data_IF_772178016707
#
_entry.id   IF_772178016707
#
_cell.length_a   1.000
_cell.length_b   1.000
_cell.length_c   1.000
_cell.angle_alpha   90.00
_cell.angle_beta   90.00
_cell.angle_gamma   90.00
#
_symmetry.space_group_name_H-M   'P 1'
#
loop_
_entity.id
_entity.type
_entity.pdbx_description
1 polymer ?
#
# COMPACT_ATOMS: atom_id res chain seq x y z
N UNK A 1 -7.35 34.81 49.62
CA UNK A 1 -7.72 33.87 48.52
C UNK A 1 -6.79 32.52 48.43
N UNK A 2 -7.31 31.76 49.28
CA UNK A 2 -6.01 30.29 48.75
C UNK A 2 -5.86 29.80 47.23
N UNK A 3 -4.96 29.69 47.03
CA UNK A 3 -4.10 30.10 46.06
C UNK A 3 -4.82 28.64 45.35
N UNK A 4 -6.11 28.21 44.30
CA UNK A 4 -6.36 27.12 44.10
C UNK A 4 -5.39 26.65 43.33
N UNK A 5 -4.57 25.61 43.17
CA UNK A 5 -3.68 24.78 42.32
C UNK A 5 -4.61 23.88 41.11
N UNK A 6 -4.52 24.77 40.35
CA UNK A 6 -5.10 23.88 38.80
C UNK A 6 -4.72 23.19 38.90
N UNK A 7 -5.32 22.17 37.64
CA UNK A 7 -4.22 21.00 36.97
C UNK A 7 -4.74 20.53 35.99
N UNK A 8 -6.17 21.30 35.14
CA UNK A 8 -6.81 21.34 34.64
C UNK A 8 -7.43 22.74 33.50
N UNK A 9 -7.58 22.67 32.28
CA UNK A 9 -8.28 23.86 31.68
C UNK A 9 -9.70 23.82 31.64
N UNK A 10 -10.41 23.20 31.68
CA UNK A 10 -11.69 23.17 31.75
C UNK A 10 -12.15 21.78 32.45
N UNK A 11 -13.35 21.82 32.95
CA UNK A 11 -14.57 20.78 33.04
C UNK A 11 -15.71 20.87 32.12
N UNK A 12 -15.97 20.25 31.45
CA UNK A 12 -17.28 20.17 30.53
C UNK A 12 -18.22 19.74 31.59
N UNK A 13 -19.48 20.91 31.55
CA UNK A 13 -20.46 20.38 32.33
C UNK A 13 -21.87 19.78 31.35
N UNK A 14 -22.61 18.74 31.30
CA UNK A 14 -23.52 18.65 30.34
C UNK A 14 -24.91 17.82 30.89
N UNK A 15 -26.07 17.96 30.21
CA UNK A 15 -26.86 17.22 30.60
C UNK A 15 -26.72 16.00 29.85
N UNK A 16 -26.97 14.43 29.86
CA UNK A 16 -26.67 13.03 29.43
C UNK A 16 -27.44 13.42 27.71
N UNK A 17 -28.24 14.02 27.77
CA UNK A 17 -29.02 13.94 26.27
C UNK A 17 -28.20 14.78 25.39
N UNK A 18 -27.36 15.70 25.49
CA UNK A 18 -26.28 16.32 25.20
C UNK A 18 -24.80 15.72 24.84
N UNK A 19 -24.66 14.60 25.20
CA UNK A 19 -23.53 13.97 24.98
C UNK A 19 -22.85 14.27 23.94
N UNK A 20 -23.47 13.50 22.85
CA UNK A 20 -22.81 13.88 21.40
C UNK A 20 -22.19 15.20 20.83
N UNK A 21 -22.39 16.62 21.96
CA UNK A 21 -21.85 17.69 21.86
C UNK A 21 -21.11 17.39 22.86
N UNK A 22 -21.31 17.48 23.84
CA UNK A 22 -19.77 16.64 25.21
C UNK A 22 -18.86 16.44 24.48
N UNK A 23 -19.10 15.15 24.18
CA UNK A 23 -18.18 14.65 23.45
C UNK A 23 -16.95 14.96 22.44
N UNK A 24 -17.84 15.53 21.21
CA UNK A 24 -17.69 16.44 19.93
C UNK A 24 -16.42 17.62 20.61
N UNK A 25 -16.84 18.46 21.54
CA UNK A 25 -16.20 19.09 22.10
C UNK A 25 -15.04 19.30 22.90
N UNK A 26 -14.84 17.54 23.82
CA UNK A 26 -14.11 17.10 24.53
C UNK A 26 -12.71 17.54 23.52
N UNK A 27 -13.03 16.21 22.47
CA UNK A 27 -12.44 15.89 21.93
C UNK A 27 -11.45 17.06 20.89
N UNK A 28 -11.89 17.87 20.66
CA UNK A 28 -11.68 19.15 19.81
C UNK A 28 -11.37 20.06 20.29
N UNK A 29 -11.28 20.23 21.93
CA UNK A 29 -10.53 20.74 22.88
C UNK A 29 -9.44 19.99 23.41
N UNK A 30 -9.45 19.07 23.36
CA UNK A 30 -7.78 17.66 23.26
C UNK A 30 -6.97 17.87 22.65
N UNK A 31 -7.76 18.26 21.53
CA UNK A 31 -6.70 17.77 19.99
C UNK A 31 -6.50 19.06 19.34
N UNK A 32 -6.80 20.37 20.05
CA UNK A 32 -6.08 21.32 19.45
C UNK A 32 -4.78 21.59 20.24
N UNK A 33 -4.21 22.09 18.96
CA UNK A 33 -2.69 22.56 19.09
C UNK A 33 -2.36 23.93 19.86
N UNK A 34 -2.42 24.13 20.81
CA UNK A 34 -1.27 25.38 21.28
C UNK A 34 -0.61 26.31 20.41
N UNK A 35 -0.94 27.89 20.36
CA UNK A 35 0.19 28.43 19.42
C UNK A 35 1.28 28.29 20.05
N UNK A 36 2.66 28.69 19.08
CA UNK A 36 4.29 28.45 19.63
C UNK A 36 4.32 29.53 20.96
N UNK A 37 3.69 30.50 21.05
CA UNK A 37 3.53 31.39 22.02
C UNK A 37 3.47 31.05 23.00
N UNK A 38 2.26 29.71 23.02
CA UNK A 38 1.71 29.66 24.53
C UNK A 38 2.62 28.47 25.16
N UNK A 39 2.88 28.33 26.21
CA UNK A 39 3.02 26.97 26.74
C UNK A 39 1.73 26.28 27.28
N UNK A 40 1.68 25.49 27.56
CA UNK A 40 0.61 24.25 28.43
C UNK A 40 1.01 25.05 29.85
N UNK A 41 -0.41 25.31 30.79
CA UNK A 41 0.39 25.53 32.18
C UNK A 41 0.24 24.28 32.83
N UNK A 42 -0.26 23.14 32.51
CA UNK A 42 -0.82 21.80 32.96
C UNK A 42 0.09 20.44 32.98
N UNK A 43 0.59 20.54 31.56
CA UNK A 43 1.03 19.33 31.40
C UNK A 43 2.12 19.60 30.07
N UNK A 44 3.54 19.20 30.03
CA UNK A 44 4.57 19.32 29.05
C UNK A 44 3.97 18.65 27.44
N UNK A 45 2.87 19.52 27.11
CA UNK A 45 1.87 19.25 25.72
C UNK A 45 2.03 20.01 25.31
N UNK A 46 1.67 19.95 23.51
CA UNK A 46 1.71 20.98 22.68
C UNK A 46 0.13 21.28 22.61
N UNK A 47 -0.61 20.85 23.27
CA UNK A 47 -1.92 20.39 22.91
C UNK A 47 -3.00 20.99 24.16
N UNK A 48 -4.15 21.74 24.19
CA UNK A 48 -5.09 22.09 25.26
C UNK A 48 -5.73 21.16 25.83
N UNK A 49 -4.65 20.59 26.75
CA UNK A 49 -5.10 19.05 27.61
C UNK A 49 -4.58 19.69 29.10
N UNK A 50 -5.00 19.02 30.13
CA UNK A 50 -5.78 18.17 29.95
C UNK A 50 -7.59 18.98 30.27
N UNK A 51 -8.74 18.08 29.38
CA UNK A 51 -9.92 18.62 29.99
C UNK A 51 -10.27 17.43 30.82
N UNK A 52 -11.45 17.73 31.68
CA UNK A 52 -12.31 16.96 31.74
C UNK A 52 -14.09 16.95 31.54
N UNK A 53 -14.82 16.02 31.60
CA UNK A 53 -15.72 15.92 30.95
C UNK A 53 -16.54 14.70 31.78
N UNK A 54 -17.26 15.41 32.38
CA UNK A 54 -17.93 14.37 33.28
C UNK A 54 -18.42 13.28 33.13
N UNK A 55 -18.61 12.03 33.39
CA UNK A 55 -18.67 10.80 32.60
C UNK A 55 -19.71 9.67 33.25
N UNK A 56 -21.08 10.09 33.05
CA UNK A 56 -22.35 9.19 33.96
C UNK A 56 -22.17 8.02 34.61
N UNK A 57 -21.83 7.23 34.19
CA UNK A 57 -21.48 6.05 34.20
C UNK A 57 -20.83 5.07 35.72
N UNK A 58 -20.52 6.42 37.13
CA UNK A 58 -20.26 5.48 38.20
C UNK A 58 -21.17 5.99 38.82
N UNK A 59 -21.30 4.74 40.21
CA UNK A 59 -22.80 4.94 41.16
C UNK A 59 -22.96 5.60 42.03
N UNK A 60 -24.18 6.38 42.47
CA UNK A 60 -24.81 7.27 42.75
C UNK A 60 -24.22 7.44 44.12
N UNK A 61 -23.05 7.29 44.97
CA UNK A 61 -23.45 7.31 46.19
C UNK A 61 -21.46 8.15 46.74
N UNK A 62 -20.36 7.40 45.49
CA UNK A 62 -19.13 8.04 45.86
C UNK A 62 -18.67 9.28 44.87
N UNK A 63 -19.75 9.56 43.59
CA UNK A 63 -19.32 10.40 43.02
C UNK A 63 -19.00 11.89 43.30
N UNK A 64 -19.59 12.32 44.42
CA UNK A 64 -19.51 13.57 44.92
C UNK A 64 -18.34 14.35 44.74
N UNK A 65 -17.78 13.53 46.06
CA UNK A 65 -16.78 14.20 46.59
C UNK A 65 -15.40 14.13 45.41
N UNK A 66 -15.79 12.74 44.17
CA UNK A 66 -13.90 12.95 43.45
C UNK A 66 -14.83 13.76 42.07
N UNK A 67 -16.12 14.35 41.93
CA UNK A 67 -16.14 14.95 40.87
C UNK A 67 -16.65 16.41 41.40
N UNK A 68 -16.30 17.22 42.61
CA UNK A 68 -16.30 18.23 43.65
C UNK A 68 -14.49 18.29 42.78
N UNK A 69 -13.43 17.44 43.17
CA UNK A 69 -12.44 17.67 43.20
C UNK A 69 -11.99 18.10 42.21
N UNK A 70 -12.69 17.22 40.69
CA UNK A 70 -12.43 17.26 39.87
C UNK A 70 -12.79 18.74 38.94
N UNK A 71 -13.80 19.11 39.18
CA UNK A 71 -14.68 20.86 39.27
C UNK A 71 -13.45 21.44 39.83
N UNK A 72 -13.48 21.65 41.11
CA UNK A 72 -12.27 22.60 42.02
C UNK A 72 -10.89 22.38 40.98
N UNK A 73 -10.49 21.45 40.52
CA UNK A 73 -9.06 21.86 40.09
C UNK A 73 -9.12 22.18 38.50
N UNK A 74 -10.44 22.23 38.25
CA UNK A 74 -10.35 22.83 36.94
C UNK A 74 -10.22 24.41 36.33
N UNK A 75 -9.75 25.26 35.53
CA UNK A 75 -9.74 26.45 35.57
C UNK A 75 -10.73 27.03 35.31
N UNK A 76 -11.62 26.64 34.06
CA UNK A 76 -12.71 26.94 33.76
C UNK A 76 -13.57 25.74 33.94
N UNK A 77 -15.15 26.20 33.59
CA UNK A 77 -16.63 25.73 33.45
C UNK A 77 -16.72 25.94 32.39
N UNK A 78 -17.21 25.20 30.98
CA UNK A 78 -17.60 25.12 30.09
C UNK A 78 -19.02 24.31 29.80
N UNK A 79 -19.63 25.04 29.94
CA UNK A 79 -21.74 24.42 30.44
C UNK A 79 -22.37 24.67 28.83
N UNK A 80 -22.24 23.07 28.70
CA UNK A 80 -23.15 22.93 27.40
C UNK A 80 -24.78 23.48 27.80
N UNK A 81 -24.96 24.14 27.49
CA UNK A 81 -26.36 25.08 27.30
C UNK A 81 -27.11 24.80 26.01
N UNK A 82 -28.85 23.99 26.96
CA UNK A 82 -29.92 23.24 26.53
C UNK A 82 -31.08 23.87 26.52
N UNK A 83 -32.37 23.34 26.04
CA UNK A 83 -33.36 23.00 27.09
C UNK A 83 -33.49 21.26 28.05
N UNK A 84 -32.58 20.92 27.76
CA UNK A 84 -31.92 19.47 28.65
C UNK A 84 -31.37 20.02 29.91
N UNK A 85 -30.14 20.86 29.10
CA UNK A 85 -29.39 21.21 30.65
C UNK A 85 -29.99 22.56 31.56
N UNK A 86 -31.07 23.13 30.97
CA UNK A 86 -31.99 24.41 31.86
C UNK A 86 -32.15 23.48 32.74
N UNK A 87 -33.21 22.25 32.79
CA UNK A 87 -33.78 21.60 33.85
C UNK A 87 -33.44 20.36 34.86
N UNK A 88 -31.73 20.66 34.68
CA UNK A 88 -30.37 19.70 34.97
C UNK A 88 -30.55 20.26 36.01
N UNK A 89 -30.73 19.62 37.40
CA UNK A 89 -30.31 20.25 38.67
C UNK A 89 -28.98 19.95 38.68
N UNK A 90 -28.26 18.64 38.36
CA UNK A 90 -26.84 18.77 38.41
C UNK A 90 -26.49 19.37 37.94
N UNK A 91 -26.35 20.36 36.36
CA UNK A 91 -25.56 21.12 35.96
C UNK A 91 -26.26 22.46 36.51
N UNK A 92 -27.20 22.62 36.88
CA UNK A 92 -27.36 23.95 37.91
C UNK A 92 -26.37 24.10 39.52
N UNK A 93 -25.87 22.49 40.08
CA UNK A 93 -25.06 22.71 40.99
C UNK A 93 -23.95 23.02 40.56
N UNK A 94 -23.78 22.05 39.76
CA UNK A 94 -22.04 22.73 38.95
C UNK A 94 -21.52 24.39 39.08
N UNK A 95 -22.69 24.60 38.20
CA UNK A 95 -22.55 25.98 37.96
C UNK A 95 -22.60 27.32 39.51
N UNK A 96 -23.82 26.62 40.26
CA UNK A 96 -23.61 27.21 41.68
C UNK A 96 -22.62 27.08 42.33
N UNK A 97 -21.96 25.97 42.40
CA UNK A 97 -20.31 25.71 43.13
C UNK A 97 -19.38 26.83 42.20
N UNK A 98 -19.33 26.85 41.29
CA UNK A 98 -18.30 27.57 40.78
C UNK A 98 -18.67 29.60 41.17
N UNK A 99 -20.12 30.16 41.04
CA UNK A 99 -20.46 30.96 41.58
C UNK A 99 -20.31 31.50 43.13
N UNK A 100 -20.29 30.22 43.98
CA UNK A 100 -20.09 30.53 45.17
C UNK A 100 -18.67 30.55 45.54
N UNK A 101 -17.74 29.99 44.78
CA UNK A 101 -16.27 30.27 44.52
C UNK A 101 -15.56 31.54 44.36
N UNK A 102 -16.80 32.27 43.64
CA UNK A 102 -16.32 33.31 43.29
C UNK A 102 -15.60 33.60 41.46
N UNK A 103 -15.51 32.02 41.25
CA UNK A 103 -15.11 32.13 40.21
C UNK A 103 -16.16 32.33 38.13
N UNK A 104 -17.13 33.13 38.52
CA UNK A 104 -17.84 33.55 37.95
C UNK A 104 -17.73 34.01 36.30
N UNK A 105 -16.69 34.39 35.69
CA UNK A 105 -15.37 35.22 34.86
C UNK A 105 -15.01 33.64 34.14
N UNK A 106 -14.69 32.59 35.07
CA UNK A 106 -14.45 31.24 34.47
C UNK A 106 -15.56 30.42 33.79
N UNK A 107 -17.18 31.03 34.35
CA UNK A 107 -17.19 30.12 33.32
C UNK A 107 -17.99 30.17 31.95
N UNK A 108 -17.96 29.35 31.20
CA UNK A 108 -17.90 30.09 29.56
C UNK A 108 -19.58 28.98 28.98
N UNK A 109 -20.48 29.54 28.95
CA UNK A 109 -22.30 29.06 28.18
C UNK A 109 -21.49 29.05 26.98
N UNK A 110 -21.80 27.32 26.61
CA UNK A 110 -21.66 27.27 25.17
C UNK A 110 -22.90 26.09 24.82
N UNK A 111 -23.87 27.72 23.88
CA UNK A 111 -25.37 27.13 23.81
C UNK A 111 -25.37 26.40 22.49
N UNK A 112 -26.15 25.32 22.55
CA UNK A 112 -26.27 24.22 21.75
C UNK A 112 -27.71 24.36 20.79
N UNK A 113 -28.62 24.65 21.75
CA UNK A 113 -29.87 24.61 21.53
C UNK A 113 -30.69 25.80 22.74
N UNK A 114 -31.60 26.09 22.38
CA UNK A 114 -32.58 26.93 23.14
C UNK A 114 -32.20 28.63 22.76
N UNK A 115 -33.07 29.35 23.84
CA UNK A 115 -32.95 30.74 23.97
C UNK A 115 -32.42 31.40 25.68
N UNK A 116 -31.44 31.92 25.77
CA UNK A 116 -30.93 32.17 27.03
C UNK A 116 -32.01 33.02 27.88
N UNK A 117 -32.65 32.83 28.37
CA UNK A 117 -33.19 33.58 29.72
C UNK A 117 -34.54 33.84 29.11
N UNK A 118 -35.14 33.09 28.21
CA UNK A 118 -36.30 33.57 27.46
C UNK A 118 -37.75 32.98 28.46
N UNK A 119 -37.00 31.95 29.93
CA UNK A 119 -38.31 31.78 30.94
C UNK A 119 -39.45 30.73 30.23
N UNK A 120 -38.92 30.37 28.94
CA UNK A 120 -40.16 29.12 28.63
C UNK A 120 -39.60 27.95 28.17
N UNK A 121 -40.58 27.40 27.32
CA UNK A 121 -39.45 25.80 27.42
C UNK A 121 -38.27 25.60 26.22
N UNK A 122 -38.11 26.75 26.13
CA UNK A 122 -37.05 26.90 24.97
C UNK A 122 -35.71 26.99 25.86
N UNK A 123 -35.82 27.69 27.20
CA UNK A 123 -34.81 28.12 27.87
C UNK A 123 -33.67 27.03 28.13
N UNK A 124 -32.37 27.58 27.96
CA UNK A 124 -31.72 26.79 27.53
C UNK A 124 -30.06 27.25 29.01
N UNK A 125 -30.22 28.35 29.57
CA UNK A 125 -29.37 28.46 30.78
C UNK A 125 -29.78 27.74 32.28
N UNK A 126 -28.98 26.92 32.69
CA UNK A 126 -29.34 26.18 34.22
C UNK A 126 -29.83 27.20 35.17
N UNK A 127 -30.60 26.92 35.93
CA UNK A 127 -31.36 27.63 36.90
C UNK A 127 -30.50 28.68 37.75
N UNK A 128 -29.26 28.19 38.11
CA UNK A 128 -28.14 29.08 39.06
C UNK A 128 -27.76 30.20 38.11
N UNK A 129 -27.46 29.72 36.80
CA UNK A 129 -26.97 30.65 36.17
C UNK A 129 -27.90 31.58 35.46
N UNK A 130 -29.22 31.10 35.54
CA UNK A 130 -30.84 32.33 35.44
C UNK A 130 -30.74 33.53 36.56
N UNK A 131 -30.73 33.12 37.45
CA UNK A 131 -31.08 33.89 39.36
C UNK A 131 -29.83 34.48 39.30
N UNK A 132 -28.30 34.11 39.03
CA UNK A 132 -27.25 35.04 39.18
C UNK A 132 -27.67 36.33 37.56
N UNK A 133 -27.61 36.05 36.69
CA UNK A 133 -28.25 36.62 35.81
C UNK A 133 -28.95 38.53 36.57
N UNK A 134 -30.10 37.41 36.21
CA UNK A 134 -31.45 38.32 37.30
C UNK A 134 -31.14 39.25 38.28
N UNK A 135 -29.83 38.17 39.33
CA UNK A 135 -29.61 39.18 40.65
C UNK A 135 -28.23 40.56 40.12
N UNK A 136 -27.72 40.60 38.64
CA UNK A 136 -26.65 40.78 38.58
C UNK A 136 -26.72 42.17 36.81
N UNK A 137 -27.99 42.40 36.57
CA UNK A 137 -28.21 43.13 35.66
C UNK A 137 -27.31 43.94 34.72
N UNK A 138 -26.11 44.55 35.13
CA UNK A 138 -25.29 45.02 35.01
C UNK A 138 -23.60 44.00 34.32
N UNK A 139 -24.25 42.66 35.03
CA UNK A 139 -22.83 41.62 33.82
C UNK A 139 -23.94 40.95 33.26
N UNK A 140 -23.66 41.16 31.68
CA UNK A 140 -23.96 40.74 30.80
C UNK A 140 -22.44 39.36 30.56
N UNK A 141 -23.35 38.13 31.05
CA UNK A 141 -22.66 36.92 30.59
C UNK A 141 -22.96 36.45 29.30
N UNK A 142 -21.93 36.68 28.42
CA UNK A 142 -22.23 36.48 26.87
C UNK A 142 -21.98 34.94 26.78
N UNK A 143 -22.79 34.24 26.18
CA UNK A 143 -22.92 32.98 26.06
C UNK A 143 -22.25 32.75 24.34
N UNK A 144 -21.75 31.92 24.12
CA UNK A 144 -20.96 31.42 22.90
C UNK A 144 -22.44 30.41 21.73
N UNK A 145 -22.99 30.91 21.20
CA UNK A 145 -24.29 30.43 20.32
C UNK A 145 -23.42 29.76 19.12
N UNK A 146 -23.74 28.60 19.20
CA UNK A 146 -23.33 27.46 18.03
C UNK A 146 -24.47 27.85 16.73
N UNK A 147 -25.68 28.13 17.24
CA UNK A 147 -26.52 28.48 15.99
C UNK A 147 -26.46 29.69 15.61
N UNK A 148 -25.65 30.54 15.79
CA UNK A 148 -25.54 32.48 15.20
C UNK A 148 -24.42 32.21 14.75
N UNK A 149 -23.07 31.72 15.47
CA UNK A 149 -21.87 31.52 15.02
C UNK A 149 -21.37 30.41 13.70
N UNK A 150 -21.89 29.22 13.71
CA UNK A 150 -21.22 28.21 13.57
C UNK A 150 -20.45 27.29 14.50
N UNK A 151 -20.69 25.79 14.36
CA UNK A 151 -20.08 24.93 15.20
C UNK A 151 -18.05 25.70 15.37
N UNK A 152 -17.70 25.65 14.41
CA UNK A 152 -16.39 25.57 14.54
C UNK A 152 -15.86 27.32 14.88
N UNK A 153 -16.28 27.92 14.36
CA UNK A 153 -16.29 29.38 15.25
C UNK A 153 -16.38 29.85 16.39
N UNK A 154 -17.61 29.26 16.91
CA UNK A 154 -17.83 28.81 18.68
C UNK A 154 -16.52 28.24 19.21
N UNK A 155 -16.40 26.92 18.84
CA UNK A 155 -14.81 26.48 19.47
C UNK A 155 -13.73 27.11 19.72
N UNK A 156 -13.37 27.89 18.35
CA UNK A 156 -12.53 28.56 18.58
C UNK A 156 -12.74 29.88 19.42
N UNK A 157 -13.81 30.43 19.77
CA UNK A 157 -14.36 31.05 20.84
C UNK A 157 -14.21 31.15 22.23
N UNK A 158 -14.07 29.33 22.60
CA UNK A 158 -14.03 28.83 23.68
C UNK A 158 -12.47 28.67 23.88
N UNK A 159 -12.10 28.34 22.85
CA UNK A 159 -10.35 28.49 23.06
C UNK A 159 -10.07 30.00 23.08
N UNK A 160 -10.15 31.24 22.85
CA UNK A 160 -9.75 32.44 22.53
C UNK A 160 -10.27 32.86 24.02
N UNK A 161 -11.41 32.29 24.67
CA UNK A 161 -11.43 32.48 26.21
C UNK A 161 -11.19 31.71 26.72
N UNK A 162 -10.40 30.84 26.86
CA UNK A 162 -9.75 30.04 27.42
C UNK A 162 -8.18 30.52 27.91
N UNK A 163 -7.76 30.93 26.43
CA UNK A 163 -6.47 31.25 26.50
C UNK A 163 -5.83 32.71 27.00
N UNK A 164 -7.17 33.49 26.83
CA UNK A 164 -7.01 34.94 26.88
C UNK A 164 -6.28 36.13 25.92
N UNK A 165 -6.66 34.97 24.80
CA UNK A 165 -6.19 35.73 23.28
C UNK A 165 -7.04 35.99 22.47
N UNK A 166 -6.77 36.75 21.55
CA UNK A 166 -7.56 37.60 20.39
C UNK A 166 -8.47 36.32 19.43
N UNK A 167 -9.65 36.32 19.66
CA UNK A 167 -10.02 35.49 18.59
C UNK A 167 -10.06 35.52 16.87
N UNK A 168 -9.81 36.49 16.91
CA UNK A 168 -9.60 37.07 15.42
C UNK A 168 -7.58 36.26 14.77
N UNK A 169 -6.91 36.50 15.55
CA UNK A 169 -5.99 35.94 15.29
C UNK A 169 -5.98 34.13 15.56
N UNK A 170 -6.57 33.71 16.26
CA UNK A 170 -6.80 31.65 16.16
C UNK A 170 -7.60 31.61 15.31
N UNK A 171 -8.27 32.56 14.64
CA UNK A 171 -9.88 32.40 13.55
C UNK A 171 -8.28 32.01 12.01
N UNK A 172 -8.07 33.22 12.25
CA UNK A 172 -7.15 33.20 10.85
C UNK A 172 -6.14 32.25 10.53
N UNK A 173 -5.52 31.89 12.18
CA UNK A 173 -4.52 30.71 12.22
C UNK A 173 -5.18 29.22 12.32
N UNK A 174 -6.36 28.68 12.30
CA UNK A 174 -7.41 27.67 12.34
C UNK A 174 -7.83 27.67 10.80
N UNK A 175 -8.30 28.97 10.55
CA UNK A 175 -8.70 28.81 8.72
C UNK A 175 -7.79 28.09 7.52
N UNK A 176 -6.31 28.64 7.82
CA UNK A 176 -5.32 28.65 7.12
C UNK A 176 -4.78 27.18 7.50
N UNK A 177 -4.51 26.75 8.45
CA UNK A 177 -4.25 25.02 8.87
C UNK A 177 -5.29 24.54 8.72
N UNK A 178 -6.86 24.85 8.22
CA UNK A 178 -7.75 23.65 7.62
C UNK A 178 -7.45 23.88 6.34
N UNK A 179 -7.58 24.92 5.66
CA UNK A 179 -7.57 24.84 4.02
C UNK A 179 -6.01 24.60 3.58
N UNK A 180 -5.05 24.32 4.16
CA UNK A 180 -3.67 23.55 3.95
C UNK A 180 -3.92 22.10 4.01
N UNK A 181 -5.02 21.72 4.93
CA UNK A 181 -5.38 20.33 5.07
C UNK A 181 -5.89 20.25 3.48
N UNK A 182 -6.87 20.50 3.51
CA UNK A 182 -8.12 20.36 2.39
C UNK A 182 -7.31 20.44 0.72
N UNK A 183 -6.41 21.42 1.11
CA UNK A 183 -5.55 21.32 -0.30
C UNK A 183 -4.68 20.02 -0.66
N UNK A 184 -3.85 19.79 0.91
CA UNK A 184 -3.21 18.64 0.47
C UNK A 184 -3.96 17.57 0.25
N UNK A 185 -5.36 16.97 0.49
CA UNK A 185 -5.85 15.98 0.33
C UNK A 185 -7.03 16.35 -1.04
N UNK A 186 -6.71 16.94 -1.54
CA UNK A 186 -7.52 17.46 -2.68
C UNK A 186 -6.61 17.03 -3.69
N UNK A 187 -5.10 17.48 -3.28
CA UNK A 187 -3.93 17.19 -4.61
C UNK A 187 -3.44 15.89 -4.13
N UNK A 188 -3.21 14.99 -2.96
CA UNK A 188 -2.51 13.96 -2.84
C UNK A 188 -3.62 12.75 -3.09
N UNK A 189 -5.02 12.68 -3.09
CA UNK A 189 -5.78 11.76 -3.32
C UNK A 189 -5.85 11.03 -4.92
N UNK A 190 -5.44 12.47 -5.70
CA UNK A 190 -5.92 12.01 -7.08
C UNK A 190 -4.50 11.48 -7.92
N UNK A 191 -3.21 12.01 -6.56
CA UNK A 191 -1.71 11.64 -7.27
C UNK A 191 -1.67 10.12 -7.28
N UNK A 192 -2.15 9.53 -5.55
CA UNK A 192 -2.70 8.29 -5.46
C UNK A 192 -3.24 7.71 -5.98
N UNK A 193 -3.88 8.09 -6.42
CA UNK A 193 -5.58 7.49 -7.23
C UNK A 193 -4.89 7.15 -8.72
N UNK A 194 -4.18 8.18 -9.27
CA UNK A 194 -3.68 8.39 -10.43
C UNK A 194 -2.88 7.10 -10.61
N UNK A 195 -1.36 7.23 -9.21
CA UNK A 195 -0.68 6.20 -9.72
C UNK A 195 -1.55 4.19 -9.23
N UNK A 196 -2.15 3.91 -8.69
CA UNK A 196 -2.47 3.15 -7.94
C UNK A 196 -3.24 2.61 -9.92
N UNK A 197 -4.37 2.98 -10.16
CA UNK A 197 -4.61 2.74 -11.22
C UNK A 197 -3.60 2.87 -12.63
N UNK A 198 -2.55 3.38 -12.65
CA UNK A 198 -1.25 3.18 -13.57
C UNK A 198 -0.80 1.94 -13.57
N UNK A 199 -0.82 1.55 -12.15
CA UNK A 199 -0.13 0.14 -12.27
C UNK A 199 -0.97 -1.28 -11.77
N UNK A 200 -2.24 -0.55 -12.07
CA UNK A 200 -3.40 -1.53 -12.00
C UNK A 200 -3.60 -1.76 -13.78
N UNK A 201 -3.31 -1.06 -14.76
CA UNK A 201 -3.35 -1.66 -16.04
C UNK A 201 -2.74 -2.31 -16.59
N UNK A 202 -3.15 -3.24 -17.18
CA UNK A 202 -2.28 -4.24 -17.96
C UNK A 202 -1.18 -3.74 -18.93
N UNK A 203 -0.18 -4.40 -19.10
CA UNK A 203 0.93 -3.99 -19.81
C UNK A 203 1.03 -5.23 -21.13
N UNK A 204 1.00 -4.87 -22.33
CA UNK A 204 1.78 -5.73 -23.52
C UNK A 204 3.06 -5.66 -23.42
N UNK A 205 3.68 -6.91 -23.54
CA UNK A 205 4.88 -7.53 -24.33
C UNK A 205 4.96 -8.16 -25.20
N UNK A 206 5.24 -7.51 -26.20
CA UNK A 206 5.65 -8.03 -28.04
C UNK A 206 7.16 -8.59 -27.43
N UNK A 207 7.57 -10.43 -27.55
CA UNK A 207 8.40 -11.19 -27.48
C UNK A 207 8.85 -11.25 -28.90
N UNK A 208 10.18 -10.86 -29.27
CA UNK A 208 10.73 -11.28 -30.66
C UNK A 208 11.45 -12.49 -30.78
N UNK A 209 11.34 -13.34 -30.96
CA UNK A 209 12.52 -14.62 -30.90
C UNK A 209 13.44 -14.50 -32.55
N UNK A 210 14.45 -14.60 -32.06
CA UNK A 210 15.66 -14.38 -33.52
C UNK A 210 16.35 -15.73 -33.56
N UNK A 211 16.58 -16.84 -34.29
CA UNK A 211 17.32 -17.38 -34.20
C UNK A 211 19.23 -16.71 -34.64
N UNK A 212 20.16 -16.73 -34.12
CA UNK A 212 21.25 -16.36 -33.80
C UNK A 212 21.57 -16.98 -35.79
N UNK A 213 21.65 -18.37 -36.28
CA UNK A 213 22.01 -18.53 -37.63
C UNK A 213 20.84 -18.34 -38.75
N UNK A 214 19.68 -17.62 -38.56
CA UNK A 214 19.09 -17.26 -39.87
C UNK A 214 17.52 -18.24 -40.00
N UNK A 215 16.36 -17.94 -39.85
CA UNK A 215 15.12 -18.09 -40.69
C UNK A 215 15.01 -19.86 -40.11
N UNK A 216 14.93 -20.92 -39.09
CA UNK A 216 14.43 -21.26 -39.43
C UNK A 216 12.70 -21.72 -38.45
N UNK A 217 12.17 -22.44 -38.58
CA UNK A 217 11.14 -22.72 -38.36
C UNK A 217 10.72 -23.41 -36.72
N UNK A 218 10.06 -22.34 -35.87
CA UNK A 218 10.37 -22.95 -34.62
C UNK A 218 9.67 -24.29 -34.79
N UNK A 219 10.28 -25.29 -33.80
CA UNK A 219 10.28 -26.51 -33.55
C UNK A 219 8.66 -26.32 -32.68
N UNK A 220 8.03 -27.80 -32.91
CA UNK A 220 6.38 -27.62 -32.08
C UNK A 220 6.90 -27.73 -30.50
N UNK A 221 7.79 -28.21 -30.27
CA UNK A 221 8.28 -28.91 -28.72
C UNK A 221 8.40 -27.35 -27.99
N UNK A 222 8.79 -26.19 -28.45
CA UNK A 222 8.81 -25.02 -28.18
C UNK A 222 8.26 -24.52 -26.79
N UNK A 223 8.20 -23.96 -25.96
CA UNK A 223 7.76 -23.63 -24.78
C UNK A 223 8.74 -21.88 -24.65
N UNK A 224 7.49 -20.48 -24.25
CA UNK A 224 8.07 -20.20 -23.87
C UNK A 224 7.64 -19.35 -22.33
N UNK A 225 7.57 -19.44 -21.08
CA UNK A 225 7.35 -19.17 -20.33
C UNK A 225 7.63 -17.47 -19.86
N UNK A 226 6.93 -17.03 -19.37
CA UNK A 226 6.95 -15.46 -18.74
C UNK A 226 6.19 -15.19 -17.39
N UNK A 227 6.30 -14.81 -16.49
CA UNK A 227 5.81 -14.74 -15.42
C UNK A 227 5.20 -16.20 -14.57
N UNK A 228 5.93 -16.71 -15.02
CA UNK A 228 5.68 -18.29 -14.85
C UNK A 228 4.19 -19.04 -15.35
N UNK A 229 3.97 -18.06 -16.49
CA UNK A 229 2.76 -18.55 -17.41
C UNK A 229 3.53 -19.37 -18.87
N UNK A 230 2.83 -20.31 -18.71
CA UNK A 230 3.53 -21.29 -20.20
C UNK A 230 2.82 -20.71 -21.26
N UNK A 231 3.56 -20.11 -22.32
CA UNK A 231 3.13 -20.23 -24.05
C UNK A 231 3.95 -21.15 -24.91
N UNK A 232 3.32 -22.41 -25.54
CA UNK A 232 3.57 -23.10 -26.32
C UNK A 232 3.18 -22.23 -27.73
N UNK A 233 4.64 -22.72 -28.90
CA UNK A 233 5.02 -21.84 -29.53
C UNK A 233 4.27 -23.07 -30.91
N UNK A 234 4.02 -22.16 -32.18
CA UNK A 234 4.31 -22.81 -33.19
C UNK A 234 5.18 -22.56 -34.29
N UNK A 235 5.47 -22.94 -35.12
CA UNK A 235 6.53 -23.60 -36.04
C UNK A 235 6.47 -21.66 -36.88
N UNK A 236 5.84 -20.78 -36.84
CA UNK A 236 5.56 -19.58 -37.50
C UNK A 236 5.30 -18.29 -36.84
N UNK A 237 5.75 -18.87 -34.96
CA UNK A 237 5.74 -17.98 -34.11
C UNK A 237 7.12 -17.24 -33.98
N UNK A 238 7.48 -16.48 -34.80
CA UNK A 238 8.54 -15.39 -34.79
C UNK A 238 8.34 -14.40 -33.41
N UNK A 239 6.55 -14.25 -33.23
CA UNK A 239 6.70 -12.46 -32.47
C UNK A 239 5.42 -12.92 -31.87
N UNK A 240 5.45 -12.89 -30.61
CA UNK A 240 4.56 -13.42 -29.55
C UNK A 240 4.50 -12.30 -28.73
N UNK A 241 2.71 -11.86 -28.75
CA UNK A 241 2.07 -10.57 -28.07
C UNK A 241 1.55 -11.06 -26.59
N UNK A 242 1.99 -10.70 -25.49
CA UNK A 242 1.02 -11.17 -24.40
C UNK A 242 0.32 -10.22 -23.82
N UNK A 243 -0.73 -9.77 -23.99
CA UNK A 243 -1.66 -8.77 -23.80
C UNK A 243 -1.80 -8.43 -22.03
N UNK A 244 -1.84 -9.37 -21.16
CA UNK A 244 -2.67 -9.49 -19.86
C UNK A 244 -1.16 -9.47 -18.80
N UNK A 245 0.32 -9.09 -18.82
CA UNK A 245 1.62 -8.81 -18.02
C UNK A 245 0.31 -8.00 -17.11
N UNK A 246 0.63 -8.05 -15.64
CA UNK A 246 -0.17 -7.53 -14.51
C UNK A 246 0.77 -5.69 -14.50
N UNK A 247 -0.04 -4.89 -14.22
CA UNK A 247 1.12 -3.77 -14.40
C UNK A 247 1.82 -3.26 -13.11
N UNK A 248 1.65 -4.06 -12.10
CA UNK A 248 2.54 -3.80 -11.34
C UNK A 248 4.42 -4.57 -11.45
N UNK A 249 4.51 -5.54 -12.80
CA UNK A 249 5.50 -5.94 -12.81
C UNK A 249 6.52 -4.63 -13.65
N UNK A 250 5.86 -3.45 -14.13
CA UNK A 250 6.73 -1.92 -13.89
C UNK A 250 7.62 -1.96 -13.28
N UNK A 251 7.59 -2.32 -12.15
CA UNK A 251 8.02 -1.93 -10.62
C UNK A 251 9.02 -3.53 -10.67
N UNK A 252 9.35 -4.60 -11.54
CA UNK A 252 9.81 -6.16 -10.72
C UNK A 252 10.61 -6.71 -12.41
N UNK A 253 11.36 -7.13 -11.85
CA UNK A 253 11.90 -7.87 -13.25
C UNK A 253 10.77 -8.91 -13.82
N UNK A 254 10.36 -9.23 -15.02
CA UNK A 254 10.00 -10.61 -15.18
C UNK A 254 10.89 -11.66 -15.70
N UNK A 255 10.63 -12.53 -15.24
CA UNK A 255 11.48 -13.67 -15.64
C UNK A 255 10.65 -14.76 -16.70
N UNK A 256 11.88 -14.71 -18.20
CA UNK A 256 11.54 -15.12 -19.10
C UNK A 256 12.62 -16.41 -19.19
N UNK A 257 12.27 -18.11 -19.39
CA UNK A 257 12.78 -18.99 -19.76
C UNK A 257 12.31 -19.43 -21.40
N UNK A 258 13.28 -19.85 -22.42
CA UNK A 258 12.19 -20.51 -23.21
C UNK A 258 13.49 -21.77 -23.08
N UNK A 259 12.53 -23.02 -23.96
CA UNK A 259 12.92 -24.15 -23.64
C UNK A 259 12.55 -25.01 -25.04
N UNK A 260 13.23 -25.84 -25.63
CA UNK A 260 12.79 -26.43 -26.36
C UNK A 260 14.08 -27.33 -26.74
N UNK A 261 13.82 -28.46 -27.33
CA UNK A 261 14.78 -29.83 -27.47
C UNK A 261 15.76 -29.11 -29.05
N UNK A 262 15.49 -28.22 -29.25
CA UNK A 262 16.57 -27.71 -30.52
C UNK A 262 17.45 -26.53 -30.13
N UNK A 263 16.82 -25.77 -29.06
CA UNK A 263 17.23 -24.73 -28.92
C UNK A 263 18.68 -25.11 -27.18
N UNK A 264 19.87 -24.00 -26.90
CA UNK A 264 19.87 -24.05 -25.56
C UNK A 264 18.58 -23.63 -25.02
N UNK A 265 18.86 -23.66 -24.01
CA UNK A 265 17.42 -23.22 -22.68
C UNK A 265 17.97 -21.99 -22.46
N UNK A 266 17.38 -20.99 -23.29
CA UNK A 266 17.84 -19.38 -22.75
C UNK A 266 16.87 -19.02 -21.46
N UNK A 267 17.40 -18.50 -20.27
CA UNK A 267 16.94 -18.12 -19.47
C UNK A 267 17.28 -16.30 -19.07
N UNK A 268 16.54 -15.10 -19.01
CA UNK A 268 16.67 -14.29 -18.91
C UNK A 268 15.55 -13.05 -17.76
N UNK A 269 15.96 -12.10 -17.38
CA UNK A 269 15.10 -11.04 -16.99
C UNK A 269 14.69 -9.78 -17.56
N UNK A 270 13.58 -9.52 -17.55
CA UNK A 270 12.59 -8.05 -18.67
C UNK A 270 12.45 -7.20 -17.60
N UNK A 271 12.95 -5.88 -17.76
CA UNK A 271 12.55 -5.31 -17.16
C UNK A 271 11.55 -4.39 -18.43
N UNK A 272 9.97 -4.26 -17.24
CA UNK A 272 9.37 -3.19 -18.52
C UNK A 272 9.42 -2.18 -18.81
N UNK A 273 8.95 -1.10 -19.90
CA UNK A 273 9.39 0.34 -19.97
C UNK A 273 7.81 1.07 -19.08
N UNK A 274 8.19 2.05 -19.12
CA UNK A 274 7.20 3.38 -18.53
C UNK A 274 5.53 3.24 -19.25
N UNK A 275 5.81 2.78 -20.53
CA UNK A 275 4.92 2.53 -21.36
C UNK A 275 3.97 1.40 -21.61
N UNK A 276 2.63 1.50 -22.38
CA UNK A 276 1.67 0.24 -22.30
C UNK A 276 2.25 -0.99 -23.17
N UNK A 277 2.79 -0.55 -23.89
CA UNK A 277 3.79 -1.64 -25.01
C UNK A 277 5.14 -1.45 -24.77
N UNK A 278 5.45 -3.14 -24.59
CA UNK A 278 6.75 -3.45 -24.66
C UNK A 278 7.51 -4.12 -25.36
N UNK A 279 8.57 -4.35 -26.19
CA UNK A 279 9.08 -5.13 -27.10
C UNK A 279 10.15 -5.39 -26.40
N UNK A 280 10.64 -6.90 -26.62
CA UNK A 280 11.92 -7.74 -26.15
C UNK A 280 12.45 -8.71 -27.06
N UNK A 281 13.51 -8.07 -27.54
CA UNK A 281 13.93 -9.56 -28.26
C UNK A 281 15.04 -10.59 -27.64
N UNK A 282 14.51 -11.76 -28.04
CA UNK A 282 15.43 -13.05 -27.43
C UNK A 282 15.87 -13.60 -28.79
N UNK A 283 17.48 -13.49 -28.52
CA UNK A 283 18.24 -14.49 -29.49
C UNK A 283 18.19 -16.02 -28.80
N UNK A 284 18.03 -16.72 -29.70
CA UNK A 284 18.11 -18.08 -29.43
C UNK A 284 19.40 -18.46 -30.04
N UNK A 285 20.17 -19.52 -28.75
CA UNK A 285 21.32 -20.26 -29.64
C UNK A 285 20.67 -21.91 -29.89
N UNK A 286 20.86 -22.32 -31.38
CA UNK A 286 21.07 -23.94 -31.34
C UNK A 286 21.79 -24.17 -30.90
N UNK A 287 21.28 -25.78 -29.70
CA UNK A 287 21.90 -27.00 -29.05
C UNK A 287 23.11 -27.33 -30.16
N UNK A 288 24.16 -27.34 -30.40
CA UNK A 288 24.85 -27.71 -31.17
C UNK A 288 25.12 -28.97 -31.30
N UNK A 289 24.84 -30.45 -30.34
CA UNK A 289 25.21 -31.43 -29.57
C UNK A 289 23.90 -32.11 -30.44
N UNK A 290 22.40 -31.37 -30.30
CA UNK A 290 21.42 -32.37 -31.11
C UNK A 290 21.43 -32.39 -32.41
N UNK A 291 22.52 -31.04 -33.29
CA UNK A 291 22.21 -31.15 -34.40
C UNK A 291 23.31 -32.24 -35.52
N UNK A 292 23.89 -32.91 -34.49
CA UNK A 292 25.13 -33.30 -34.53
C UNK A 292 25.09 -34.71 -34.23
N UNK A 293 25.01 -35.68 -35.55
CA UNK A 293 25.83 -37.09 -35.29
C UNK A 293 27.34 -37.02 -35.42
N UNK A 294 27.97 -37.47 -34.04
CA UNK A 294 29.59 -37.22 -33.47
C UNK A 294 29.78 -38.46 -33.19
N UNK A 295 30.88 -39.38 -33.44
CA UNK A 295 31.31 -40.11 -32.56
C UNK A 295 33.18 -40.52 -33.21
N UNK A 296 33.00 -41.55 -32.32
CA UNK A 296 34.62 -42.14 -32.47
C UNK A 296 34.13 -43.64 -33.09
N UNK A 297 35.43 -43.89 -33.70
CA UNK A 297 35.58 -45.53 -33.84
C UNK A 297 36.67 -45.98 -33.58
N UNK A 298 36.71 -47.29 -32.41
CA UNK A 298 38.08 -47.72 -32.47
C UNK A 298 37.59 -49.17 -32.37
N UNK A 299 38.88 -50.12 -32.16
CA UNK A 299 39.02 -51.30 -32.54
C UNK A 299 38.82 -51.97 -31.23
N UNK A 300 38.90 -52.77 -30.89
CA UNK A 300 38.89 -54.19 -29.93
C UNK A 300 40.30 -53.86 -28.46
N UNK A 301 41.05 -53.28 -29.77
CA UNK A 301 42.37 -52.60 -28.68
C UNK A 301 42.39 -51.22 -28.04
N UNK A 302 41.47 -50.59 -28.55
CA UNK A 302 41.14 -49.29 -28.52
C UNK A 302 42.02 -48.25 -29.45
N UNK A 303 42.69 -49.05 -30.22
CA UNK A 303 43.05 -48.07 -31.67
C UNK A 303 42.21 -47.66 -32.29
N UNK A 304 42.34 -46.10 -33.06
CA UNK A 304 41.38 -45.37 -33.80
C UNK A 304 41.38 -46.14 -35.05
N UNK A 305 40.12 -46.59 -35.31
CA UNK A 305 39.83 -46.85 -36.58
C UNK A 305 39.66 -45.69 -38.03
N UNK A 306 41.08 -45.13 -38.36
CA UNK A 306 40.95 -44.08 -39.34
C UNK A 306 40.56 -44.69 -40.84
N UNK A 307 39.27 -43.67 -41.57
CA UNK A 307 39.13 -43.89 -43.03
C UNK A 307 37.74 -45.04 -42.86
N UNK A 308 37.47 -45.24 -41.84
CA UNK A 308 35.99 -45.83 -41.60
C UNK A 308 35.01 -45.31 -42.45
N UNK A 309 33.91 -45.54 -43.05
CA UNK A 309 33.04 -45.16 -43.82
C UNK A 309 31.75 -45.31 -42.65
N UNK A 310 31.11 -44.24 -42.44
CA UNK A 310 30.39 -44.10 -41.40
C UNK A 310 28.75 -42.92 -42.33
N UNK A 311 28.24 -44.48 -42.85
CA UNK A 311 26.67 -43.74 -43.66
C UNK A 311 25.90 -43.68 -42.63
N UNK A 312 24.96 -42.56 -42.34
CA UNK A 312 23.59 -42.27 -41.72
C UNK A 312 22.50 -41.55 -42.68
N UNK A 313 21.89 -42.65 -42.86
CA UNK A 313 20.47 -42.32 -43.73
C UNK A 313 20.91 -42.19 -45.43
N UNK A 314 21.33 -40.99 -45.65
CA UNK A 314 21.83 -40.83 -47.27
C UNK A 314 22.80 -40.03 -47.20
N UNK A 315 23.05 -39.36 -45.71
CA UNK A 315 24.81 -38.81 -45.53
C UNK A 315 25.99 -40.01 -45.35
N UNK A 316 26.92 -39.51 -45.95
CA UNK A 316 28.35 -40.48 -45.58
C UNK A 316 29.20 -39.47 -45.10
N UNK A 317 30.12 -39.70 -43.98
CA UNK A 317 31.73 -39.43 -43.59
C UNK A 317 32.91 -40.35 -43.28
N UNK A 318 33.44 -40.01 -43.12
CA UNK A 318 34.76 -40.86 -42.83
C UNK A 318 35.70 -40.55 -41.93
N UNK A 319 35.92 -41.54 -40.82
CA UNK A 319 37.04 -41.05 -39.47
C UNK A 319 37.97 -40.72 -39.80
N UNK A 320 38.58 -39.69 -38.93
CA UNK A 320 40.04 -39.01 -39.06
C UNK A 320 40.93 -40.06 -38.99
N UNK A 321 41.80 -39.91 -38.90
CA UNK A 321 43.06 -40.13 -38.17
C UNK A 321 43.14 -40.67 -36.29
N UNK A 322 42.10 -40.22 -36.05
CA UNK A 322 41.84 -40.26 -34.31
C UNK A 322 40.36 -40.98 -34.71
N UNK A 323 40.32 -41.78 -35.12
CA UNK A 323 38.75 -42.27 -35.54
C UNK A 323 37.49 -41.21 -34.87
N UNK A 324 37.59 -40.20 -35.58
CA UNK A 324 36.21 -39.25 -35.11
C UNK A 324 35.72 -38.90 -36.15
N UNK A 325 34.38 -38.55 -36.01
CA UNK A 325 33.58 -38.74 -37.47
C UNK A 325 32.60 -37.79 -36.98
N UNK A 326 31.94 -37.26 -37.65
CA UNK A 326 30.61 -35.60 -37.51
C UNK A 326 30.35 -34.98 -38.78
N UNK A 327 29.11 -36.16 -38.66
CA UNK A 327 27.78 -35.55 -39.29
C UNK A 327 26.87 -34.28 -38.92
N UNK A 328 26.42 -33.36 -39.70
CA UNK A 328 25.66 -32.33 -39.32
C UNK A 328 24.31 -32.34 -40.37
N UNK A 329 22.84 -32.67 -39.36
CA UNK A 329 21.85 -32.92 -40.33
C UNK A 329 21.08 -31.70 -40.45
N UNK A 330 19.94 -31.43 -41.14
CA UNK A 330 19.38 -30.18 -40.67
C UNK A 330 18.19 -30.90 -39.50
N UNK A 331 17.23 -29.41 -38.80
CA UNK A 331 16.30 -29.87 -38.10
C UNK A 331 15.51 -30.86 -38.60
N UNK A 332 14.50 -30.50 -39.73
CA UNK A 332 14.22 -31.85 -40.54
C UNK A 332 14.53 -33.16 -40.36
N UNK A 333 15.50 -33.35 -40.31
CA UNK A 333 15.99 -34.65 -40.89
C UNK A 333 16.61 -35.48 -39.57
N UNK A 334 16.28 -34.29 -38.72
CA UNK A 334 16.55 -35.37 -37.01
C UNK A 334 16.00 -35.71 -36.63
N UNK A 335 14.72 -35.18 -36.83
CA UNK A 335 13.79 -36.00 -36.49
C UNK A 335 13.14 -37.35 -36.95
N UNK A 336 13.86 -37.55 -38.29
CA UNK A 336 13.61 -38.98 -38.36
C UNK A 336 14.80 -40.52 -38.20
N UNK A 337 14.11 -41.40 -37.58
CA UNK A 337 15.16 -42.69 -37.24
C UNK A 337 15.87 -42.82 -38.32
N UNK A 338 17.44 -43.22 -38.27
CA UNK A 338 18.28 -43.28 -39.40
C UNK A 338 19.24 -44.44 -39.00
N UNK A 339 19.08 -45.06 -40.06
CA UNK A 339 20.09 -46.32 -39.61
C UNK A 339 21.31 -45.77 -39.96
N UNK A 340 22.27 -45.80 -38.81
CA UNK A 340 24.01 -45.88 -38.69
C UNK A 340 24.28 -47.05 -39.27
N UNK A 341 24.94 -47.28 -40.35
CA UNK A 341 26.01 -48.07 -41.05
C UNK A 341 27.39 -47.30 -41.04
N UNK A 342 28.62 -48.55 -40.22
CA UNK A 342 29.86 -47.98 -40.23
C UNK A 342 30.65 -49.40 -40.91
N UNK A 343 31.61 -49.25 -41.95
CA UNK A 343 32.05 -50.20 -42.47
C UNK A 343 33.56 -50.23 -43.00
N UNK A 344 34.58 -51.02 -42.76
CA UNK A 344 35.92 -50.93 -43.10
C UNK A 344 36.58 -51.80 -43.30
N UNK A 345 37.26 -52.09 -44.19
CA UNK A 345 37.98 -53.44 -44.99
C UNK A 345 38.84 -53.97 -43.98
N UNK A 346 38.18 -55.54 -44.00
CA UNK A 346 38.69 -56.24 -42.74
C UNK A 346 38.06 -56.29 -41.30
N UNK A 347 36.84 -55.27 -41.53
CA UNK A 347 36.72 -55.67 -39.71
C UNK A 347 34.90 -55.75 -40.15
N UNK A 348 34.56 -56.00 -38.93
CA UNK A 348 32.77 -56.03 -39.22
C UNK A 348 31.82 -55.57 -39.17
N UNK A 349 31.22 -55.26 -40.00
CA UNK A 349 29.86 -53.72 -40.17
C UNK A 349 29.39 -53.78 -38.65
N UNK A 350 29.23 -52.56 -38.45
CA UNK A 350 28.30 -52.50 -37.49
C UNK A 350 27.37 -51.52 -38.13
N UNK A 351 25.70 -52.18 -37.54
CA UNK A 351 25.03 -51.57 -38.39
C UNK A 351 23.49 -51.27 -36.75
N UNK A 352 23.05 -50.03 -36.78
CA UNK A 352 22.17 -50.07 -35.74
C UNK A 352 20.90 -49.03 -35.77
N UNK A 353 19.87 -49.16 -35.69
CA UNK A 353 18.82 -48.05 -36.26
C UNK A 353 18.44 -47.34 -34.61
N UNK A 354 19.37 -46.37 -34.62
CA UNK A 354 19.09 -45.54 -33.49
C UNK A 354 18.32 -43.86 -33.81
N UNK A 355 17.52 -43.24 -33.11
CA UNK A 355 16.87 -42.19 -33.09
C UNK A 355 18.64 -41.40 -33.12
N UNK A 356 18.16 -39.70 -33.65
CA UNK A 356 19.10 -39.04 -33.75
C UNK A 356 19.58 -38.44 -32.43
N UNK A 357 21.22 -38.82 -31.93
CA UNK A 357 21.38 -39.16 -30.91
C UNK A 357 21.99 -37.67 -30.39
N UNK A 358 21.88 -37.33 -28.90
CA UNK A 358 22.69 -36.40 -28.50
C UNK A 358 23.70 -36.56 -27.63
N UNK A 359 24.93 -36.33 -28.27
CA UNK A 359 26.30 -36.61 -27.67
C UNK A 359 27.50 -37.71 -28.47
N UNK A 360 28.81 -37.59 -27.93
CA UNK A 360 29.80 -38.60 -28.25
C UNK A 360 29.12 -40.01 -28.38
N UNK A 361 29.18 -40.65 -29.89
CA UNK A 361 28.87 -41.46 -29.20
C UNK A 361 30.42 -42.60 -29.62
N UNK A 362 30.71 -43.72 -29.37
CA UNK A 362 31.48 -45.03 -29.42
C UNK A 362 31.27 -45.91 -30.38
N UNK A 363 32.04 -46.07 -30.71
CA UNK A 363 31.27 -47.36 -32.09
C UNK A 363 32.71 -48.40 -31.88
N UNK A 364 32.56 -49.91 -31.21
CA UNK A 364 33.94 -51.04 -31.59
C UNK A 364 33.53 -51.56 -32.36
N UNK A 365 34.33 -52.14 -33.15
CA UNK A 365 34.51 -52.37 -34.75
C UNK A 365 35.33 -53.58 -34.10
N UNK A 366 35.08 -55.41 -34.75
CA UNK A 366 35.64 -56.44 -34.28
C UNK A 366 36.52 -56.60 -35.39
N UNK A 367 37.27 -57.32 -35.59
CA UNK A 367 38.19 -58.10 -37.05
C UNK A 367 37.10 -59.17 -37.52
N UNK A 368 36.87 -59.40 -38.85
CA UNK A 368 36.34 -60.40 -39.64
C UNK A 368 36.91 -61.64 -39.18
#
# INVERSE_FOLDING_TARGET
>A
MQDATFNRYAFISYNHRDLKMAKWLHKKLESFKLPTEIHNEFEDSKYLRPIFRDQEDLDAGVLGDELRKHLRSSKYLVVICSPNSAKSEWVSNEVRTFIEWGRLNCIIPFIIDGIPNSGGEDECFPVSLRKYVAENPDRELLGINILEVGQEKAFVRVVSRMLGVSFNELWKRHERERRRRIIAWSIGIPIVTSLLYYFAIPVSLNIRLVDANHCLPMPDDAILIVANAEYPLSHLDTTITIKTIPGYYRLLKIPIKFSSTYYMMTSGEVKLGMGIKNTQIIRLERDSVFAIYAGSVTDVDAEPVEQAEVQVGDSIAYTDEKGHFKLVFSIEEQREYKKLRITKSGKQTITRDDECPSGELRYIMHNE
#
